data_IF_104070290260
#
_entry.id   IF_104070290260
#
_cell.length_a   1.000
_cell.length_b   1.000
_cell.length_c   1.000
_cell.angle_alpha   90.00
_cell.angle_beta   90.00
_cell.angle_gamma   90.00
#
_symmetry.space_group_name_H-M   'P 1'
#
loop_
_entity.id
_entity.type
_entity.pdbx_description
1 polymer ?
#
# COMPACT_ATOMS: atom_id res chain seq x y z
N UNK A 1 -9.13 7.32 0.07
CA UNK A 1 -8.31 6.80 0.04
C UNK A 1 -6.91 8.14 -0.03
N UNK A 2 -6.38 8.71 0.86
CA UNK A 2 -5.59 9.89 1.07
C UNK A 2 -4.12 9.05 1.48
N UNK A 3 -2.93 9.59 0.43
CA UNK A 3 -1.51 9.23 0.59
C UNK A 3 -0.88 10.16 1.24
N UNK A 4 -0.01 10.01 2.37
CA UNK A 4 1.03 11.17 2.48
C UNK A 4 2.25 11.13 2.26
N UNK A 5 3.18 11.81 2.63
CA UNK A 5 2.71 13.49 2.14
C UNK A 5 2.37 13.95 0.77
N UNK A 6 2.36 12.94 0.18
CA UNK A 6 2.46 13.59 -1.74
C UNK A 6 0.90 14.27 -1.79
N UNK A 7 -0.09 14.09 -0.43
CA UNK A 7 -1.20 14.69 -0.92
C UNK A 7 -2.25 13.62 -2.40
N UNK A 8 -2.10 12.67 -2.50
CA UNK A 8 -2.11 11.98 -3.47
C UNK A 8 -3.91 11.41 -2.95
N UNK A 9 -4.75 11.72 -3.81
CA UNK A 9 -6.58 10.92 -3.51
C UNK A 9 -6.48 9.34 -4.67
N UNK A 10 -6.85 8.53 -3.83
CA UNK A 10 -7.28 7.64 -4.77
C UNK A 10 -8.42 6.46 -4.17
N UNK A 11 -9.08 6.51 -5.28
CA UNK A 11 -10.21 5.40 -4.99
C UNK A 11 -10.52 4.35 -4.78
N UNK A 12 -10.68 3.79 -3.20
CA UNK A 12 -10.55 2.48 -3.47
C UNK A 12 -12.07 1.84 -3.49
N UNK A 13 -11.92 0.91 -4.64
CA UNK A 13 -12.83 0.18 -5.05
C UNK A 13 -13.39 -0.86 -3.75
N UNK A 14 -15.19 -1.91 -3.72
CA UNK A 14 -15.33 -3.01 -2.70
C UNK A 14 -13.91 -3.83 -3.16
N UNK A 15 -13.62 -4.55 -2.34
CA UNK A 15 -12.80 -5.92 -2.88
C UNK A 15 -12.02 -5.77 -3.15
N UNK A 16 -11.19 -4.43 -3.43
CA UNK A 16 -9.71 -4.24 -3.74
C UNK A 16 -8.76 -3.81 -2.59
N UNK A 17 -7.59 -4.06 -2.63
CA UNK A 17 -6.34 -3.85 -1.38
C UNK A 17 -6.26 -2.12 -2.56
N UNK A 18 -6.10 -1.19 -1.05
CA UNK A 18 -4.77 -0.17 -1.00
C UNK A 18 -4.03 -0.15 -2.01
N UNK A 19 -3.26 -1.17 -1.91
CA UNK A 19 -2.15 -1.11 -3.22
C UNK A 19 -2.26 -1.58 -4.62
N UNK A 20 -3.53 -2.10 -4.80
CA UNK A 20 -4.41 -2.43 -6.03
C UNK A 20 -5.09 -1.14 -6.52
N UNK A 21 -6.25 -0.54 -5.71
CA UNK A 21 -6.40 0.83 -5.55
C UNK A 21 -5.78 1.64 -6.44
N UNK A 22 -4.27 1.72 -6.44
CA UNK A 22 -3.34 2.54 -6.57
C UNK A 22 -2.40 2.71 -8.06
N UNK A 23 -2.50 1.00 -8.20
CA UNK A 23 -1.88 0.56 -9.38
C UNK A 23 -2.96 0.94 -10.68
N UNK A 24 -4.21 0.66 -9.86
CA UNK A 24 -5.93 0.86 -11.00
C UNK A 24 -5.76 2.08 -11.19
N UNK A 25 -5.31 3.55 -10.46
CA UNK A 25 -5.59 4.71 -10.84
C UNK A 25 -3.87 5.02 -11.11
N UNK A 26 -3.30 4.45 -11.30
CA UNK A 26 -1.77 4.32 -12.12
C UNK A 26 -1.04 5.11 -11.52
N UNK A 27 -0.60 4.62 -10.13
CA UNK A 27 0.18 5.06 -9.03
C UNK A 27 1.38 3.84 -9.07
N UNK A 28 2.49 4.29 -8.82
CA UNK A 28 3.47 3.02 -8.83
C UNK A 28 3.63 3.46 -7.01
N UNK A 29 2.90 1.67 -6.52
CA UNK A 29 3.71 1.55 -4.90
C UNK A 29 4.47 0.72 -4.80
N UNK A 30 5.80 1.27 -3.82
CA UNK A 30 6.86 0.23 -3.09
C UNK A 30 6.88 -0.89 -3.11
N UNK A 31 7.32 -1.91 -4.26
CA UNK A 31 6.79 -3.47 -3.98
C UNK A 31 8.13 -4.43 -4.31
N UNK A 32 8.43 -5.33 -3.59
CA UNK A 32 9.07 -6.24 -4.40
C UNK A 32 8.93 -7.28 -4.42
N UNK A 33 7.41 -7.66 -4.05
CA UNK A 33 6.69 -9.18 -4.43
C UNK A 33 5.58 -8.85 -5.20
N UNK A 34 5.18 -7.51 -5.52
CA UNK A 34 3.88 -7.42 -6.71
C UNK A 34 2.96 -7.92 -6.13
N UNK A 35 2.39 -7.74 -4.77
CA UNK A 35 1.18 -8.16 -4.23
C UNK A 35 1.07 -9.16 -3.70
N UNK A 36 2.18 -10.31 -3.70
CA UNK A 36 1.52 -11.83 -3.24
C UNK A 36 1.77 -12.33 -1.96
N UNK A 37 1.95 -11.04 -0.84
CA UNK A 37 2.07 -10.72 0.46
C UNK A 37 2.87 -11.59 1.23
N UNK A 38 4.44 -11.85 0.88
CA UNK A 38 5.70 -12.18 1.06
C UNK A 38 7.12 -11.18 1.19
N UNK A 39 6.17 -9.40 1.42
CA UNK A 39 7.42 -8.70 1.77
C UNK A 39 6.94 -7.85 2.26
N UNK A 40 7.68 -6.40 3.13
CA UNK A 40 7.12 -5.61 3.61
C UNK A 40 7.68 -4.35 3.00
N UNK A 41 8.02 -4.37 1.80
CA UNK A 41 8.14 -3.23 1.03
C UNK A 41 6.57 -1.71 0.93
N UNK A 42 5.80 -3.03 0.85
CA UNK A 42 4.06 -2.05 0.59
C UNK A 42 3.33 -1.60 1.49
N UNK A 43 4.39 -1.47 2.77
CA UNK A 43 3.89 -1.31 3.91
C UNK A 43 3.40 0.07 4.23
N UNK A 44 2.60 0.77 5.15
CA UNK A 44 2.08 1.89 4.96
C UNK A 44 1.83 2.13 6.60
N UNK A 45 1.53 3.30 6.96
CA UNK A 45 1.44 3.64 8.46
C UNK A 45 -0.05 4.58 8.57
N UNK A 46 -1.02 3.78 9.37
CA UNK A 46 -2.32 4.26 9.02
C UNK A 46 -2.40 5.73 10.37
N UNK A 47 -2.76 6.72 9.27
CA UNK A 47 -2.64 7.52 10.18
C UNK A 47 -4.32 8.20 10.74
N UNK A 48 -5.10 7.60 9.98
CA UNK A 48 -6.77 7.98 10.26
C UNK A 48 -7.33 6.90 9.47
N UNK A 49 -8.66 6.77 9.98
CA UNK A 49 -9.42 5.20 9.11
C UNK A 49 -9.27 3.83 9.51
N UNK A 50 -8.53 3.33 10.84
CA UNK A 50 -8.35 1.88 11.07
C UNK A 50 -9.28 1.23 11.44
N UNK A 51 -10.71 2.07 11.85
CA UNK A 51 -11.94 0.92 12.13
C UNK A 51 -12.49 0.60 10.41
N UNK A 52 -12.14 1.41 9.48
CA UNK A 52 -12.67 1.07 8.49
C UNK A 52 -11.86 -0.22 7.16
N UNK A 53 -10.65 -0.94 7.99
CA UNK A 53 -9.88 -1.30 7.70
C UNK A 53 -10.58 -2.74 7.34
N UNK A 54 -10.00 -3.50 6.46
CA UNK A 54 -10.81 -4.99 6.81
C UNK A 54 -9.51 -5.63 8.20
N UNK A 55 -9.88 -6.80 8.96
CA UNK A 55 -8.83 -7.51 9.68
C UNK A 55 -8.02 -7.97 8.80
N UNK A 56 -6.24 -8.22 9.64
CA UNK A 56 -5.57 -8.40 8.91
C UNK A 56 -5.00 -9.57 8.38
N UNK A 57 -4.71 -10.50 7.34
CA UNK A 57 -4.86 -11.42 6.75
C UNK A 57 -3.36 -12.47 7.97
N UNK A 58 -2.91 -13.81 7.69
CA UNK A 58 -2.33 -14.18 8.49
C UNK A 58 -1.10 -13.79 7.42
N UNK A 59 -0.58 -14.05 6.34
CA UNK A 59 0.29 -13.62 5.49
C UNK A 59 1.21 -12.11 6.76
N UNK A 60 -0.32 -11.20 6.11
CA UNK A 60 0.43 -9.96 7.27
C UNK A 60 0.50 -10.03 8.84
N UNK A 61 -0.44 -10.69 9.20
CA UNK A 61 0.12 -10.69 10.69
C UNK A 61 1.77 -11.50 10.54
N UNK A 62 1.73 -12.64 9.84
CA UNK A 62 3.20 -13.68 10.00
C UNK A 62 4.40 -12.13 9.63
N UNK A 63 4.04 -11.61 8.66
CA UNK A 63 5.13 -10.53 8.47
C UNK A 63 5.43 -9.16 9.18
N UNK A 64 4.72 -8.81 9.69
CA UNK A 64 4.54 -7.89 10.56
C UNK A 64 5.08 -7.71 12.12
N UNK A 65 4.81 -9.33 12.13
CA UNK A 65 5.52 -9.69 13.93
C UNK A 65 7.13 -10.00 13.36
N UNK A 66 7.29 -10.34 12.27
CA UNK A 66 8.98 -9.90 12.08
C UNK A 66 9.38 -8.25 12.26
N UNK A 67 9.19 -7.40 11.74
CA UNK A 67 8.83 -6.51 11.27
C UNK A 67 9.32 -5.53 12.83
N UNK A 68 8.13 -5.66 13.55
CA UNK A 68 7.96 -4.85 14.65
C UNK A 68 8.82 -5.12 16.04
N UNK A 69 9.36 -6.21 15.86
CA UNK A 69 10.62 -6.33 16.48
C UNK A 69 12.10 -5.55 16.23
N UNK A 70 11.68 -5.11 14.96
CA UNK A 70 12.76 -4.07 14.30
C UNK A 70 12.72 -2.55 14.40
N UNK A 71 11.17 -2.23 14.09
CA UNK A 71 11.27 -0.93 14.52
C UNK A 71 10.56 -0.06 15.67
N UNK A 72 11.73 0.80 16.29
CA UNK A 72 10.94 1.36 17.37
C UNK A 72 10.00 2.41 17.57
N UNK A 73 9.85 3.26 15.89
CA UNK A 73 9.27 4.45 15.40
C UNK A 73 7.86 4.73 15.19
N UNK A 74 7.21 3.32 14.86
CA UNK A 74 5.94 3.72 14.20
C UNK A 74 4.67 2.47 15.34
N UNK A 75 3.76 2.78 15.88
CA UNK A 75 2.68 2.32 16.61
C UNK A 75 2.73 0.96 15.57
N UNK A 76 2.70 -0.31 16.05
CA UNK A 76 2.56 -1.55 15.67
C UNK A 76 1.19 -1.86 15.15
N UNK A 77 0.41 -1.38 15.41
CA UNK A 77 -1.22 -1.31 15.52
C UNK A 77 -2.03 -0.73 13.87
N UNK A 78 -0.71 0.37 13.65
CA UNK A 78 -1.15 1.44 12.76
C UNK A 78 -0.01 1.07 11.66
N UNK A 79 0.43 -0.18 11.38
CA UNK A 79 0.93 -0.17 10.02
C UNK A 79 0.59 -1.75 9.58
N UNK A 80 0.32 -1.29 8.31
CA UNK A 80 -0.35 -2.42 7.44
C UNK A 80 -0.21 -2.42 6.37
N UNK A 81 0.19 -3.78 5.50
CA UNK A 81 0.43 -4.34 4.27
C UNK A 81 -0.25 -3.67 3.49
N UNK A 82 -0.21 -2.73 2.46
CA UNK A 82 -1.37 -1.96 1.34
C UNK A 82 -1.98 -3.31 0.37
N UNK A 83 -0.94 -3.96 0.39
CA UNK A 83 -1.74 -5.02 -0.16
C UNK A 83 -2.65 -6.41 0.27
N UNK A 84 -2.78 -6.15 1.51
CA UNK A 84 -3.33 -7.16 2.32
C UNK A 84 -4.64 -6.82 2.72
N UNK A 85 -4.84 -5.13 3.09
CA UNK A 85 -5.90 -4.73 3.33
C UNK A 85 -6.60 -3.85 2.54
N UNK A 86 -7.51 -4.21 2.44
CA UNK A 86 -9.24 -3.02 2.24
C UNK A 86 -9.43 -2.48 3.11
N UNK A 87 -10.25 -1.35 2.60
CA UNK A 87 -11.04 -0.41 3.12
C UNK A 87 -12.31 -0.22 2.96
N UNK A 88 -13.06 -0.33 3.71
CA UNK A 88 -14.98 0.39 3.59
C UNK A 88 -15.48 1.26 3.71
N UNK A 89 -14.42 1.93 3.75
CA UNK A 89 -14.55 3.87 4.12
C UNK A 89 -13.17 4.84 4.27
N UNK A 90 -13.31 6.28 4.22
CA UNK A 90 -12.00 6.65 4.26
C UNK A 90 -10.77 6.56 5.11
N UNK A 91 -9.94 6.41 4.23
CA UNK A 91 -8.78 6.17 5.43
C UNK A 91 -7.33 7.33 4.73
N UNK A 92 -6.50 7.78 5.68
CA UNK A 92 -5.48 8.48 5.46
C UNK A 92 -4.21 7.40 5.83
N UNK A 93 -3.62 7.49 4.74
CA UNK A 93 -1.98 6.40 5.23
C UNK A 93 -0.89 7.31 4.86
N UNK A 94 0.10 6.91 5.53
CA UNK A 94 1.54 8.04 5.22
C UNK A 94 2.63 6.71 4.04
N UNK A 95 3.04 6.65 3.16
CA UNK A 95 3.61 6.01 2.45
C UNK A 95 4.34 7.16 1.51
N UNK A 96 5.58 7.34 2.01
CA UNK A 96 6.53 8.41 0.64
C UNK A 96 7.05 7.08 -0.42
N UNK A 97 7.14 7.42 -1.44
CA UNK A 97 7.62 6.80 -2.58
C UNK A 97 6.35 6.95 -3.73
N UNK A 98 4.93 6.24 -3.14
CA UNK A 98 3.72 6.23 -3.48
C UNK A 98 3.60 7.81 -4.57
N UNK A 99 3.99 7.36 -6.07
CA UNK A 99 3.71 7.92 -7.21
C UNK A 99 3.00 8.40 -8.39
N UNK A 100 2.87 9.21 -9.48
CA UNK A 100 2.17 8.66 -10.72
C UNK A 100 2.78 7.63 -11.42
N UNK A 101 2.46 7.21 -12.22
CA UNK A 101 3.43 6.28 -13.36
C UNK A 101 3.80 7.63 -14.26
N UNK A 102 4.93 7.53 -14.94
CA UNK A 102 5.11 8.91 -16.12
C UNK A 102 4.86 7.71 -17.11
N UNK A 103 4.39 8.30 -18.15
CA UNK A 103 3.72 7.45 -19.36
C UNK A 103 6.12 7.18 -19.78
N UNK A 104 6.78 7.88 -19.68
CA UNK A 104 8.22 7.72 -20.18
C UNK A 104 8.51 6.19 -20.39
N UNK A 105 8.05 5.29 -19.04
CA UNK A 105 8.48 4.21 -19.17
C UNK A 105 7.04 3.03 -19.54
N UNK A 106 5.99 3.14 -20.48
CA UNK A 106 5.14 2.88 -20.55
C UNK A 106 5.77 2.50 -22.28
N UNK A 107 6.51 3.74 -23.07
CA UNK A 107 6.58 3.60 -24.16
C UNK A 107 7.67 2.74 -24.28
N UNK A 108 9.01 2.62 -23.61
CA UNK A 108 10.28 2.14 -23.82
C UNK A 108 9.80 0.21 -23.75
N UNK A 109 8.73 -0.26 -23.27
CA UNK A 109 9.18 -1.53 -23.63
C UNK A 109 8.10 -2.34 -24.77
N UNK A 110 7.82 -1.16 -26.04
CA UNK A 110 7.15 -2.07 -27.32
C UNK A 110 8.50 -1.47 -28.55
N UNK A 111 10.01 -1.32 -28.53
CA UNK A 111 10.90 -0.92 -29.16
C UNK A 111 11.78 -2.55 -28.80
N UNK A 112 11.84 -3.73 -28.67
CA UNK A 112 12.33 -4.92 -29.15
C UNK A 112 11.73 -5.80 -29.98
N UNK A 113 11.85 -5.51 -31.43
CA UNK A 113 10.91 -6.87 -32.49
C UNK A 113 12.22 -6.31 -33.25
#
# INVERSE_FOLDING_TARGET
MRVEPAGIEITVREGESLMQAAWREGYEWPTLCYAMGRCTACRCEVLDGLHVLSERTDAEVALLGDLNRRVRRANPRRVRLACQVSATGDVTVRKPGVKKRTEERAANANDTT
#
